data_IF_229444131177
#
_entry.id   IF_229444131177
#
_cell.length_a   1.000
_cell.length_b   1.000
_cell.length_c   1.000
_cell.angle_alpha   90.00
_cell.angle_beta   90.00
_cell.angle_gamma   90.00
#
_symmetry.space_group_name_H-M   'P 1'
#
loop_
_entity.id
_entity.type
_entity.pdbx_description
1 polymer ?
#
# COMPACT_ATOMS: atom_id res chain seq x y z
N UNK A 1 9.33 0.41 30.12
CA UNK A 1 10.06 1.39 30.33
C UNK A 1 9.33 2.50 29.51
N UNK A 2 9.09 3.59 30.53
CA UNK A 2 7.85 4.57 29.99
C UNK A 2 9.32 5.78 29.63
N UNK A 3 8.96 5.35 28.42
CA UNK A 3 10.44 6.83 27.63
C UNK A 3 9.81 8.08 27.25
N UNK A 4 8.28 8.44 28.34
CA UNK A 4 8.01 9.72 27.74
C UNK A 4 7.92 10.36 26.54
N UNK A 5 7.71 9.88 25.81
CA UNK A 5 8.47 9.88 23.68
C UNK A 5 6.67 10.30 23.79
N UNK A 6 6.53 11.48 23.50
CA UNK A 6 5.30 11.89 22.81
C UNK A 6 5.64 11.42 21.27
N UNK A 7 4.17 10.85 20.82
CA UNK A 7 4.62 9.65 19.61
C UNK A 7 3.31 10.78 18.43
N UNK A 8 3.15 11.27 17.74
CA UNK A 8 1.99 11.57 17.03
C UNK A 8 2.15 10.50 15.90
N UNK A 9 0.43 10.60 15.64
CA UNK A 9 0.36 9.72 14.47
C UNK A 9 -0.64 10.34 13.28
N UNK A 10 -0.26 10.26 12.07
CA UNK A 10 -0.70 11.23 10.85
C UNK A 10 -1.17 9.48 9.86
N UNK A 11 -2.08 10.12 8.94
CA UNK A 11 -2.42 9.83 7.89
C UNK A 11 -1.25 9.46 7.07
N UNK A 12 -0.56 8.52 6.33
CA UNK A 12 0.30 8.68 5.44
C UNK A 12 0.48 9.75 4.07
N UNK A 13 1.72 10.99 4.54
CA UNK A 13 1.39 11.70 3.09
C UNK A 13 1.89 10.74 1.70
N UNK A 14 1.26 11.05 0.77
CA UNK A 14 2.21 10.77 -0.64
C UNK A 14 3.63 10.80 -0.65
N UNK A 15 4.22 11.74 -0.19
CA UNK A 15 5.54 12.15 0.13
C UNK A 15 6.36 11.56 0.55
N UNK A 16 5.58 10.69 2.24
CA UNK A 16 6.35 9.44 2.86
C UNK A 16 5.92 8.00 2.32
N UNK A 17 4.91 7.83 1.10
CA UNK A 17 5.02 7.12 0.05
C UNK A 17 6.06 6.71 -0.48
N UNK A 18 6.04 7.98 -1.62
CA UNK A 18 7.45 7.86 -2.20
C UNK A 18 8.83 7.93 -1.50
N UNK A 19 8.43 8.15 -0.92
CA UNK A 19 10.05 7.78 0.16
C UNK A 19 10.14 6.21 0.32
N UNK A 20 8.68 5.60 0.78
CA UNK A 20 8.86 3.74 1.36
C UNK A 20 9.25 3.22 0.16
N UNK A 21 8.47 3.51 -1.09
CA UNK A 21 8.63 2.91 -2.53
C UNK A 21 10.01 2.98 -2.58
N UNK A 22 11.00 4.08 -2.75
CA UNK A 22 12.13 4.42 -3.01
C UNK A 22 12.91 3.96 -2.01
N UNK A 23 12.53 3.52 -1.03
CA UNK A 23 13.68 2.93 -0.10
C UNK A 23 13.56 1.44 0.06
N UNK A 24 12.14 0.50 -0.48
CA UNK A 24 12.01 -0.76 -1.05
C UNK A 24 13.16 -0.95 -2.52
N UNK A 25 12.87 0.41 -3.57
CA UNK A 25 13.55 0.24 -4.54
C UNK A 25 15.29 0.02 -4.18
N UNK A 26 15.65 0.98 -3.29
CA UNK A 26 17.07 1.01 -3.08
C UNK A 26 17.87 -0.41 -2.43
N UNK A 27 16.70 -1.25 -1.31
CA UNK A 27 17.16 -1.55 -0.29
C UNK A 27 16.80 -2.86 -0.65
N UNK A 28 15.96 -3.88 -1.57
CA UNK A 28 15.46 -5.20 -1.72
C UNK A 28 15.81 -5.53 -3.51
N UNK A 29 15.89 -6.35 -3.28
CA UNK A 29 15.60 -6.97 -5.06
C UNK A 29 14.33 -6.49 -6.24
N UNK A 30 13.48 -5.82 -5.85
CA UNK A 30 12.62 -5.27 -6.15
C UNK A 30 13.04 -3.89 -6.68
N UNK A 31 13.67 -3.22 -7.76
CA UNK A 31 14.33 -2.63 -8.38
C UNK A 31 13.28 -1.32 -9.07
N UNK A 32 12.27 -2.58 -9.69
CA UNK A 32 11.15 -1.83 -10.41
C UNK A 32 9.53 -1.43 -9.34
N UNK A 33 9.87 -1.42 -8.19
CA UNK A 33 8.74 -1.85 -7.44
C UNK A 33 7.79 -0.90 -7.55
N UNK A 34 7.86 0.77 -7.65
CA UNK A 34 7.08 1.37 -8.18
C UNK A 34 6.48 1.34 -9.26
N UNK A 35 6.52 0.56 -10.26
CA UNK A 35 5.97 0.47 -11.96
C UNK A 35 5.89 -1.27 -12.66
N UNK A 36 6.04 -2.17 -11.51
CA UNK A 36 5.69 -3.37 -11.95
C UNK A 36 4.77 -3.64 -11.24
N UNK A 37 3.41 -4.77 -11.11
CA UNK A 37 2.91 -4.96 -10.74
C UNK A 37 3.36 -6.57 -10.33
N UNK A 38 4.28 -6.96 -10.82
CA UNK A 38 5.27 -8.38 -9.94
C UNK A 38 5.26 -8.55 -8.64
N UNK A 39 5.73 -7.16 -8.11
CA UNK A 39 5.97 -7.08 -6.86
C UNK A 39 4.66 -6.75 -5.69
N UNK A 40 3.23 -6.65 -6.23
CA UNK A 40 2.09 -6.04 -5.56
C UNK A 40 2.36 -7.49 -4.67
N UNK A 41 1.88 -7.56 -3.26
CA UNK A 41 1.31 -8.56 -2.24
C UNK A 41 -0.06 -9.42 -2.70
N UNK A 42 -0.79 -8.64 -2.61
CA UNK A 42 -2.34 -9.52 -2.96
C UNK A 42 -2.52 -8.82 -4.24
N UNK A 43 -2.94 -10.03 -5.64
CA UNK A 43 -3.31 -9.15 -6.79
C UNK A 43 -4.15 -10.40 -7.38
N UNK A 44 -4.72 -9.63 -8.01
CA UNK A 44 -6.38 -10.71 -8.92
C UNK A 44 -5.63 -12.12 -10.19
N UNK A 45 -4.43 -11.32 -10.60
CA UNK A 45 -4.53 -12.38 -11.84
C UNK A 45 -3.27 -13.82 -11.46
N UNK A 46 -2.73 -13.93 -10.04
CA UNK A 46 -1.91 -14.89 -9.74
C UNK A 46 -2.57 -15.23 -8.57
N UNK A 47 -2.24 -16.25 -8.23
CA UNK A 47 -1.53 -16.97 -6.91
C UNK A 47 -1.26 -16.30 -5.88
N UNK A 48 -1.54 -15.79 -4.53
CA UNK A 48 -1.10 -15.40 -3.39
C UNK A 48 -0.67 -16.71 -2.72
N UNK A 49 0.70 -16.14 -2.18
CA UNK A 49 0.99 -16.96 -1.22
C UNK A 49 1.60 -16.48 0.43
N UNK A 50 1.74 -17.18 1.67
CA UNK A 50 2.07 -16.88 2.41
C UNK A 50 3.70 -17.26 2.87
N UNK A 51 3.83 -16.74 3.98
CA UNK A 51 5.74 -17.17 3.96
C UNK A 51 6.02 -18.40 4.32
N UNK A 52 5.16 -19.30 3.94
CA UNK A 52 5.66 -20.97 4.48
C UNK A 52 5.64 -21.34 2.89
N UNK A 53 5.05 -20.46 2.12
CA UNK A 53 4.65 -20.73 0.68
C UNK A 53 3.14 -21.43 -0.09
N UNK A 54 2.49 -21.43 0.99
CA UNK A 54 0.87 -21.92 0.82
C UNK A 54 0.47 -20.63 0.00
N UNK A 55 -0.48 -21.98 -0.75
CA UNK A 55 -1.71 -20.98 -1.54
C UNK A 55 -2.34 -20.38 -0.35
N UNK A 56 -2.83 -19.14 -0.06
CA UNK A 56 -3.90 -18.26 0.38
C UNK A 56 -4.95 -17.85 -0.24
N UNK A 57 -4.57 -17.37 -1.65
CA UNK A 57 -5.96 -16.99 -2.71
C UNK A 57 -5.30 -17.55 -3.99
N UNK A 58 -6.39 -17.84 -4.58
CA UNK A 58 -5.85 -18.32 -6.15
C UNK A 58 -6.00 -17.18 -6.70
N UNK A 59 -5.42 -17.28 -8.32
CA UNK A 59 -5.28 -16.28 -9.26
C UNK A 59 -7.54 -16.11 -9.60
N UNK A 60 -7.53 -15.26 -9.66
CA UNK A 60 -8.89 -14.33 -10.22
C UNK A 60 -9.97 -14.70 -9.07
N UNK A 61 -10.03 -14.71 -8.05
CA UNK A 61 -10.20 -14.75 -6.83
C UNK A 61 -10.36 -13.13 -6.38
N UNK A 62 -11.41 -12.53 -6.16
CA UNK A 62 -11.26 -11.13 -5.93
C UNK A 62 -11.66 -11.20 -4.35
N UNK A 63 -10.56 -11.25 -3.68
CA UNK A 63 -10.47 -11.08 -1.41
C UNK A 63 -9.48 -10.27 -1.31
N UNK A 64 -10.12 -9.35 -0.25
CA UNK A 64 -9.33 -8.55 0.80
C UNK A 64 -8.26 -9.55 1.54
N UNK A 65 -6.80 -9.46 1.57
CA UNK A 65 -5.99 -10.50 2.48
C UNK A 65 -5.73 -9.32 4.03
N UNK A 66 -5.49 -10.13 4.97
CA UNK A 66 -4.75 -9.32 5.95
C UNK A 66 -3.42 -8.66 5.89
N UNK A 67 -3.00 -7.39 6.41
CA UNK A 67 -1.48 -6.91 5.92
C UNK A 67 -0.49 -7.57 6.67
N UNK A 68 0.62 -7.67 6.14
CA UNK A 68 1.56 -8.86 6.46
C UNK A 68 1.14 -10.26 5.97
N UNK A 69 0.63 -10.90 5.62
CA UNK A 69 0.53 -12.44 4.80
C UNK A 69 1.26 -12.64 3.90
N UNK A 70 1.02 -11.58 2.93
CA UNK A 70 2.15 -11.59 1.87
C UNK A 70 3.57 -11.81 1.98
N UNK A 71 4.42 -11.53 0.78
CA UNK A 71 6.09 -10.70 0.78
C UNK A 71 6.19 -9.61 1.01
N UNK A 72 7.11 -9.80 1.97
CA UNK A 72 7.25 -8.12 2.32
C UNK A 72 9.13 -7.81 1.71
N UNK A 73 9.14 -6.73 1.27
CA UNK A 73 10.15 -5.98 0.75
C UNK A 73 10.87 -4.84 1.17
N UNK A 74 12.31 -5.46 1.93
CA UNK A 74 12.69 -4.19 2.96
C UNK A 74 11.95 -4.25 4.24
N UNK A 75 11.55 -5.41 4.73
CA UNK A 75 10.51 -5.06 5.96
C UNK A 75 9.25 -4.62 5.46
N UNK A 76 8.60 -3.86 4.74
CA UNK A 76 7.58 -3.36 4.18
C UNK A 76 6.66 -3.93 3.39
N UNK A 77 5.29 -4.28 3.82
CA UNK A 77 4.39 -5.27 3.34
C UNK A 77 3.35 -4.18 2.83
N UNK A 78 2.70 -5.05 1.62
CA UNK A 78 1.30 -4.46 0.90
C UNK A 78 1.81 -3.16 0.47
N UNK A 79 2.62 -2.18 0.42
CA UNK A 79 2.80 -1.13 -0.34
C UNK A 79 2.62 -1.03 -1.85
N UNK A 80 1.98 -2.09 -2.81
CA UNK A 80 1.43 -2.64 -3.97
C UNK A 80 0.57 -3.53 -3.74
N UNK A 81 -0.96 -3.51 -4.03
CA UNK A 81 -1.76 -4.82 -4.02
C UNK A 81 -2.28 -4.31 -2.71
N UNK A 82 -3.08 -5.54 -2.52
CA UNK A 82 -4.35 -5.47 -1.47
C UNK A 82 -5.56 -4.56 -1.38
N UNK A 83 -5.31 -3.03 -0.82
CA UNK A 83 -5.82 -1.94 -0.97
C UNK A 83 -5.32 -0.74 -1.29
N UNK A 84 -6.04 0.18 -2.07
CA UNK A 84 -5.66 1.08 -2.04
C UNK A 84 -5.62 1.88 -1.00
N UNK A 85 -4.42 2.77 -0.45
CA UNK A 85 -3.97 3.69 0.61
C UNK A 85 -4.01 4.93 0.59
N UNK A 86 -5.53 5.53 1.13
CA UNK A 86 -5.65 7.33 1.32
C UNK A 86 -4.37 7.67 1.57
N UNK A 87 -4.31 9.01 1.05
CA UNK A 87 -3.31 10.00 2.09
C UNK A 87 -3.84 11.39 2.51
N UNK A 88 -2.89 12.06 2.86
CA UNK A 88 -2.93 13.72 2.88
C UNK A 88 -3.04 14.40 1.82
N UNK A 89 -2.38 13.50 0.47
CA UNK A 89 -2.56 14.63 -0.76
C UNK A 89 -4.31 14.66 -1.15
N UNK A 90 -4.23 15.84 -1.74
CA UNK A 90 -5.58 16.26 -2.40
C UNK A 90 -5.28 16.51 -3.88
N UNK A 91 -6.25 16.06 -4.60
CA UNK A 91 -6.36 16.60 -6.06
C UNK A 91 -5.60 17.57 -6.30
N UNK A 92 -5.21 18.93 -6.78
CA UNK A 92 -5.03 19.92 -7.02
C UNK A 92 -5.90 20.46 -7.89
N UNK A 93 -6.52 19.85 -8.75
CA UNK A 93 -7.89 19.89 -9.81
C UNK A 93 -9.34 19.88 -9.67
N UNK A 94 -9.49 19.25 -8.20
CA UNK A 94 -10.26 19.27 -7.87
C UNK A 94 -10.46 18.99 -6.30
N UNK A 95 -11.93 20.33 -6.20
CA UNK A 95 -11.50 20.65 -4.05
C UNK A 95 -12.00 18.88 -3.48
N UNK A 96 -12.66 17.94 -3.93
CA UNK A 96 -12.87 16.97 -2.84
C UNK A 96 -12.37 15.49 -2.87
N UNK A 97 -11.17 15.97 -4.13
CA UNK A 97 -10.76 14.16 -4.16
C UNK A 97 -9.47 14.19 -3.13
N UNK A 98 -9.38 12.86 -2.60
CA UNK A 98 -8.31 12.72 -2.27
C UNK A 98 -7.26 11.52 -3.15
N UNK A 99 -6.18 10.99 -2.91
CA UNK A 99 -4.98 10.89 -3.54
C UNK A 99 -4.96 9.40 -2.53
N UNK A 100 -5.31 8.38 -3.50
CA UNK A 100 -5.20 7.03 -2.83
C UNK A 100 -3.82 6.35 -3.65
N UNK A 101 -3.15 5.29 -3.19
CA UNK A 101 -1.83 5.12 -3.56
C UNK A 101 -1.68 3.50 -3.46
N UNK A 102 -0.82 2.79 -4.74
CA UNK A 102 -0.71 1.48 -4.40
C UNK A 102 -1.54 -0.05 -4.99
N UNK A 103 -2.48 0.76 -5.90
CA UNK A 103 -3.51 -0.14 -6.21
C UNK A 103 -3.98 -1.02 -5.27
N UNK A 104 -4.91 -2.57 -5.60
CA UNK A 104 -5.99 -2.45 -4.65
C UNK A 104 -6.23 -4.53 -5.23
N UNK A 105 -6.95 -4.97 -4.42
CA UNK A 105 -6.64 -6.72 -4.55
C UNK A 105 -7.11 -7.01 -5.95
N UNK A 106 -8.26 -5.84 -6.82
CA UNK A 106 -8.91 -6.43 -7.72
C UNK A 106 -8.07 -5.78 -9.15
N UNK A 107 -6.94 -5.27 -8.85
CA UNK A 107 -5.77 -5.28 -10.74
C UNK A 107 -5.89 -3.60 -10.10
N UNK A 108 -5.60 -2.61 -9.91
CA UNK A 108 -5.64 -1.43 -10.05
C UNK A 108 -4.12 -0.66 -9.88
N UNK A 109 -3.20 -1.50 -10.02
CA UNK A 109 -1.91 -0.86 -10.40
C UNK A 109 -0.45 -1.05 -9.75
N UNK A 110 0.40 -1.08 -9.12
CA UNK A 110 2.01 -0.99 -8.91
C UNK A 110 1.81 0.28 -7.75
N UNK A 111 2.75 -0.57 -6.97
CA UNK A 111 2.69 0.60 -5.68
C UNK A 111 3.01 2.16 -6.09
N UNK A 112 3.54 2.60 -7.38
CA UNK A 112 3.67 3.93 -7.30
C UNK A 112 2.64 4.14 -7.86
N UNK A 113 1.36 3.69 -8.24
CA UNK A 113 0.34 4.20 -8.84
C UNK A 113 -0.63 5.59 -7.84
N UNK A 114 -1.00 6.30 -8.54
CA UNK A 114 -1.70 7.65 -7.83
C UNK A 114 -3.29 7.52 -8.80
N UNK A 115 -4.05 7.56 -7.97
CA UNK A 115 -5.34 7.38 -8.09
C UNK A 115 -6.21 8.46 -7.53
N UNK A 116 -7.64 9.37 -7.66
CA UNK A 116 -7.87 10.10 -6.81
C UNK A 116 -9.61 9.16 -6.74
N UNK A 117 -9.81 9.75 -5.94
CA UNK A 117 -11.18 9.02 -5.58
C UNK A 117 -12.38 10.19 -4.52
N UNK A 118 -13.77 10.38 -4.37
CA UNK A 118 -14.30 11.15 -3.82
C UNK A 118 -14.24 11.38 -2.36
N UNK A 119 -13.99 12.15 -1.67
CA UNK A 119 -13.63 11.60 0.02
C UNK A 119 -14.55 10.90 0.52
N UNK A 120 -15.80 10.71 0.18
CA UNK A 120 -16.87 10.11 0.83
C UNK A 120 -17.21 8.73 0.41
N UNK A 121 -16.24 8.12 -0.87
CA UNK A 121 -16.47 6.96 -1.13
C UNK A 121 -15.98 6.07 -0.37
N UNK A 122 -16.74 4.38 0.27
CA UNK A 122 -16.40 3.81 0.83
C UNK A 122 -16.36 2.73 0.44
N UNK A 123 -15.15 1.43 -0.15
CA UNK A 123 -14.69 0.25 -0.74
C UNK A 123 -14.32 -0.31 -0.50
N UNK A 124 -14.33 -1.60 -0.52
CA UNK A 124 -13.98 -2.78 -0.26
C UNK A 124 -12.40 -2.73 -0.48
N UNK A 125 -11.80 -2.29 -1.55
CA UNK A 125 -10.79 -1.92 -2.27
C UNK A 125 -9.99 -0.85 -1.22
N UNK A 126 -10.29 -0.18 -0.61
CA UNK A 126 -9.86 1.00 -0.28
C UNK A 126 -9.29 0.90 1.70
N UNK A 127 -8.12 1.48 1.93
CA UNK A 127 -8.05 1.77 3.41
C UNK A 127 -6.61 2.58 3.52
N UNK A 128 -6.24 2.46 4.59
CA UNK A 128 -5.09 3.62 4.89
C UNK A 128 -3.92 3.54 5.69
N UNK A 129 -3.03 4.27 6.07
CA UNK A 129 -1.70 3.77 6.44
C UNK A 129 -1.26 4.99 7.68
N UNK A 130 -1.10 3.93 8.64
CA UNK A 130 -0.26 5.57 9.79
C UNK A 130 1.33 6.10 9.31
N UNK A 131 1.70 6.98 9.28
CA UNK A 131 2.83 7.46 9.79
C UNK A 131 2.84 7.81 11.03
N UNK A 132 4.16 7.59 12.25
CA UNK A 132 4.15 7.40 13.05
C UNK A 132 5.74 8.50 13.13
N UNK A 133 5.99 9.43 13.80
CA UNK A 133 6.50 10.72 14.18
C UNK A 133 7.10 10.49 15.48
N UNK A 134 8.33 10.06 16.26
CA UNK A 134 8.74 10.29 17.97
C UNK A 134 9.32 11.63 17.58
N UNK A 135 9.20 12.02 18.55
CA UNK A 135 9.48 13.50 19.19
C UNK A 135 10.82 13.43 20.35
#
# INVERSE_FOLDING_TARGET
IDVGTKANSYLCSSYAWDTAVNFIKTHSTATNYATSTNFNGNWLSRDVKDKKGNIIKKANESQRLNTGLTTSYANIYDMGGNVGEFTTELNPNTSDTVVFRGGNFYGSGPAGTRWDSDSGDADSGYGFRSTIFLK
#
